data_IF_182831751302
#
_entry.id   IF_182831751302
#
_cell.length_a   1.000
_cell.length_b   1.000
_cell.length_c   1.000
_cell.angle_alpha   90.00
_cell.angle_beta   90.00
_cell.angle_gamma   90.00
#
_symmetry.space_group_name_H-M   'P 1'
#
loop_
_entity.id
_entity.type
_entity.pdbx_description
1 polymer ?
#
# COMPACT_ATOMS: atom_id res chain seq x y z
N UNK A 1 5.40 28.35 -13.88
CA UNK A 1 5.61 28.06 -12.82
C UNK A 1 5.91 26.80 -13.76
N UNK A 2 7.13 26.48 -14.66
CA UNK A 2 6.92 24.88 -15.01
C UNK A 2 8.48 23.78 -15.66
N UNK A 3 9.36 25.02 -15.38
CA UNK A 3 10.78 24.36 -15.29
C UNK A 3 10.83 23.11 -14.54
N UNK A 4 12.24 22.17 -15.38
CA UNK A 4 12.94 21.37 -14.62
C UNK A 4 14.28 21.76 -13.22
N UNK A 5 14.38 23.33 -13.91
CA UNK A 5 15.06 24.27 -13.02
C UNK A 5 14.56 24.68 -11.73
N UNK A 6 15.14 24.63 -10.02
CA UNK A 6 14.72 24.96 -8.83
C UNK A 6 14.38 26.50 -8.80
N UNK A 7 13.15 26.89 -8.61
CA UNK A 7 12.58 28.80 -8.64
C UNK A 7 13.21 28.88 -7.21
N UNK A 8 13.59 30.25 -7.43
CA UNK A 8 14.66 30.66 -5.99
C UNK A 8 14.05 32.18 -6.46
N UNK A 9 14.11 32.68 -5.35
CA UNK A 9 13.19 33.95 -4.76
C UNK A 9 14.40 34.51 -3.52
N UNK A 10 15.38 35.63 -3.97
CA UNK A 10 15.42 35.91 -2.64
C UNK A 10 14.44 36.83 -2.07
N UNK A 11 13.92 37.34 -2.64
CA UNK A 11 13.19 38.64 -2.05
C UNK A 11 11.24 38.19 -2.37
N UNK A 12 10.65 38.24 -1.79
CA UNK A 12 9.22 37.71 -2.07
C UNK A 12 8.50 39.43 -2.50
N UNK A 13 9.06 40.04 -1.25
CA UNK A 13 8.39 41.88 -2.11
C UNK A 13 8.85 42.25 -3.33
N UNK A 14 10.07 41.82 -3.95
CA UNK A 14 10.51 42.17 -5.15
C UNK A 14 10.01 41.11 -6.09
N UNK A 15 10.01 40.19 -6.17
CA UNK A 15 10.22 38.75 -7.07
C UNK A 15 8.69 39.59 -7.78
N UNK A 16 8.47 39.49 -9.25
CA UNK A 16 7.48 39.74 -9.93
C UNK A 16 6.05 38.42 -9.88
N UNK A 17 6.34 37.19 -9.66
CA UNK A 17 5.58 36.30 -9.15
C UNK A 17 4.99 36.49 -8.00
N UNK A 18 5.31 37.49 -6.76
CA UNK A 18 5.20 37.33 -5.47
C UNK A 18 4.98 38.70 -4.99
N UNK A 19 5.07 39.82 -5.69
CA UNK A 19 5.14 41.09 -4.53
C UNK A 19 3.58 41.68 -4.92
N UNK A 20 2.82 41.09 -5.46
CA UNK A 20 1.53 41.52 -5.77
C UNK A 20 0.49 40.53 -5.15
N UNK A 21 0.83 39.46 -4.78
CA UNK A 21 0.12 38.43 -4.03
C UNK A 21 -0.41 38.88 -2.13
N UNK A 22 -1.42 38.53 -1.90
CA UNK A 22 -2.16 39.00 -0.23
C UNK A 22 -1.16 38.48 0.42
N UNK A 23 -0.64 37.00 0.27
CA UNK A 23 0.12 36.37 0.76
C UNK A 23 1.54 36.75 1.26
N UNK A 24 1.93 37.47 0.39
CA UNK A 24 3.02 38.01 0.52
C UNK A 24 2.65 39.47 1.32
N UNK A 25 1.46 39.74 1.52
CA UNK A 25 1.68 41.50 2.01
C UNK A 25 1.18 40.85 3.56
N UNK A 26 0.32 40.04 3.72
CA UNK A 26 0.12 39.15 4.80
C UNK A 26 1.45 38.67 5.88
N UNK A 27 2.46 38.08 4.94
CA UNK A 27 3.69 36.98 5.40
C UNK A 27 4.61 38.53 6.00
N UNK A 28 4.45 39.44 5.12
CA UNK A 28 5.85 40.65 5.88
C UNK A 28 6.94 40.85 4.81
N UNK A 29 6.93 39.74 4.02
CA UNK A 29 7.93 39.74 2.73
C UNK A 29 8.68 37.64 3.23
N UNK A 30 10.27 37.81 2.67
CA UNK A 30 10.69 36.46 2.83
C UNK A 30 11.65 36.37 1.58
N UNK A 31 11.94 35.03 2.06
CA UNK A 31 12.46 33.97 1.07
C UNK A 31 11.90 32.88 0.57
N UNK A 32 11.77 32.27 -0.91
CA UNK A 32 11.76 31.09 -1.28
C UNK A 32 12.30 30.26 -2.08
N UNK A 33 12.64 29.24 -2.01
CA UNK A 33 13.13 28.18 -3.28
C UNK A 33 12.40 26.62 -3.32
N UNK A 34 12.12 26.56 -4.21
CA UNK A 34 11.24 25.71 -5.02
C UNK A 34 11.99 24.63 -5.70
N UNK A 35 12.35 23.20 -5.42
CA UNK A 35 12.80 22.52 -6.41
C UNK A 35 12.11 21.48 -6.66
N UNK A 36 11.63 21.29 -7.85
CA UNK A 36 10.58 20.31 -8.08
C UNK A 36 11.21 19.19 -8.23
N UNK A 37 9.97 17.80 -7.78
CA UNK A 37 10.18 16.29 -7.66
C UNK A 37 9.56 15.90 -8.53
N UNK A 38 10.22 15.11 -9.75
CA UNK A 38 9.63 14.69 -10.85
C UNK A 38 10.25 12.88 -10.40
N UNK A 39 9.44 12.01 -10.79
CA UNK A 39 9.26 10.82 -10.58
C UNK A 39 9.71 10.26 -12.12
N UNK A 40 10.32 8.62 -12.10
CA UNK A 40 10.97 8.21 -12.45
C UNK A 40 10.33 8.04 -14.45
N UNK A 41 9.06 8.32 -14.48
CA UNK A 41 8.67 8.51 -15.55
C UNK A 41 8.29 9.57 -16.15
N UNK A 42 9.10 10.82 -15.73
CA UNK A 42 8.85 11.52 -16.03
C UNK A 42 7.82 13.08 -15.19
N UNK A 43 6.51 12.60 -14.82
CA UNK A 43 5.38 12.99 -14.08
C UNK A 43 6.54 13.81 -12.78
N UNK A 44 5.33 15.17 -12.57
CA UNK A 44 5.72 15.98 -11.57
C UNK A 44 5.09 15.51 -10.54
N UNK A 45 5.86 15.02 -9.54
CA UNK A 45 5.20 14.79 -8.00
C UNK A 45 4.79 15.65 -7.33
N UNK A 46 5.51 17.13 -7.09
CA UNK A 46 5.55 18.27 -6.62
C UNK A 46 6.62 19.19 -6.47
N UNK A 47 6.90 19.72 -5.43
CA UNK A 47 8.18 20.68 -5.27
C UNK A 47 7.90 21.00 -4.28
N UNK A 48 9.58 20.41 -3.54
CA UNK A 48 10.26 20.88 -2.03
C UNK A 48 10.27 22.42 -1.71
N UNK A 49 9.62 23.08 -1.11
CA UNK A 49 10.05 24.03 -1.09
C UNK A 49 10.60 24.52 0.42
N UNK A 50 11.54 25.82 0.32
CA UNK A 50 12.19 26.30 1.52
C UNK A 50 11.73 27.86 1.74
N UNK A 51 11.11 28.40 2.21
CA UNK A 51 10.96 29.42 2.80
C UNK A 51 11.51 30.16 4.22
N UNK A 52 11.69 31.32 4.41
CA UNK A 52 11.75 32.10 5.36
C UNK A 52 11.34 33.44 5.54
N UNK A 53 10.85 34.36 6.85
CA UNK A 53 10.40 35.24 6.67
C UNK A 53 11.32 36.47 6.33
N UNK A 54 12.66 36.06 6.24
CA UNK A 54 13.58 36.89 5.90
C UNK A 54 13.82 36.76 4.59
N UNK A 55 14.55 37.86 3.47
CA UNK A 55 15.39 37.68 2.29
C UNK A 55 16.28 37.14 2.48
N UNK A 56 16.56 36.14 1.62
CA UNK A 56 17.57 35.38 1.73
C UNK A 56 18.44 34.88 0.49
N UNK A 57 19.71 35.45 -0.05
CA UNK A 57 20.14 35.13 -1.32
C UNK A 57 20.97 33.98 -1.31
N UNK A 58 19.99 32.87 -1.59
CA UNK A 58 20.34 31.51 -2.19
C UNK A 58 21.63 31.49 -2.89
N UNK A 59 22.70 30.77 -2.16
CA UNK A 59 24.14 30.55 -2.94
C UNK A 59 23.86 29.17 -4.30
N UNK A 60 24.95 29.20 -4.64
CA UNK A 60 24.79 27.76 -5.52
C UNK A 60 24.44 26.29 -4.48
N UNK A 61 25.16 26.37 -3.71
CA UNK A 61 25.36 25.26 -2.28
C UNK A 61 23.68 24.82 -2.06
N UNK A 62 23.16 26.28 -1.85
CA UNK A 62 21.85 26.29 -1.49
C UNK A 62 20.93 25.47 -2.47
N UNK A 63 20.96 25.69 -3.51
CA UNK A 63 20.03 25.50 -4.67
C UNK A 63 20.69 23.81 -5.00
N UNK A 64 21.87 23.49 -5.16
CA UNK A 64 22.71 22.15 -4.70
C UNK A 64 22.27 20.99 -4.57
N UNK A 65 21.86 21.62 -2.86
CA UNK A 65 21.29 21.27 -1.46
C UNK A 65 19.79 20.34 -1.71
N UNK A 66 19.16 21.29 -2.73
CA UNK A 66 17.90 21.18 -2.84
C UNK A 66 17.31 20.69 -3.73
N UNK A 67 18.03 20.87 -5.29
CA UNK A 67 18.22 19.73 -6.22
C UNK A 67 18.65 18.26 -5.97
N UNK A 68 19.72 17.97 -4.96
CA UNK A 68 19.63 16.72 -3.80
C UNK A 68 18.81 16.20 -3.05
N UNK A 69 17.91 17.01 -2.07
CA UNK A 69 17.08 16.37 -1.51
C UNK A 69 15.59 15.95 -2.32
N UNK A 70 15.49 16.95 -3.29
CA UNK A 70 14.15 16.63 -4.61
C UNK A 70 14.31 15.29 -5.36
N UNK A 71 16.01 14.98 -5.68
CA UNK A 71 15.95 13.67 -6.51
C UNK A 71 15.91 12.31 -5.20
N UNK A 72 16.66 12.98 -3.75
CA UNK A 72 16.50 11.79 -2.58
C UNK A 72 14.99 11.52 -2.58
N UNK A 73 14.11 12.66 -2.61
CA UNK A 73 12.81 12.24 -2.33
C UNK A 73 12.09 11.36 -3.37
N UNK A 74 12.85 12.27 -4.69
CA UNK A 74 12.24 10.99 -6.09
C UNK A 74 12.20 10.00 -5.96
N UNK A 75 13.88 9.14 -5.16
CA UNK A 75 14.08 8.13 -5.43
C UNK A 75 13.35 7.06 -4.18
N UNK A 76 12.91 8.03 -2.98
CA UNK A 76 12.12 7.38 -2.08
C UNK A 76 10.86 7.40 -2.54
N UNK A 77 10.23 7.97 -3.07
CA UNK A 77 8.56 7.85 -3.66
C UNK A 77 8.45 6.83 -4.69
N UNK A 78 9.71 6.60 -5.50
CA UNK A 78 9.46 5.47 -6.24
C UNK A 78 9.91 4.10 -6.04
N UNK A 79 10.78 4.12 -4.99
CA UNK A 79 10.95 2.95 -4.07
C UNK A 79 9.69 2.50 -3.44
N UNK A 80 9.03 3.43 -2.49
CA UNK A 80 7.65 3.49 -1.79
C UNK A 80 6.45 2.50 -3.15
N UNK A 81 6.33 3.31 -4.20
CA UNK A 81 5.57 2.86 -4.99
C UNK A 81 5.95 1.48 -5.63
N UNK A 82 6.83 1.13 -6.08
CA UNK A 82 7.57 -0.38 -6.66
C UNK A 82 7.07 -0.90 -5.31
N UNK A 83 7.62 -0.73 -3.73
CA UNK A 83 7.24 -1.66 -2.80
C UNK A 83 5.67 -1.85 -2.58
N UNK A 84 4.98 -0.90 -2.42
CA UNK A 84 3.22 -1.09 -2.59
C UNK A 84 2.95 -1.98 -4.17
N UNK A 85 3.33 -1.87 -5.22
CA UNK A 85 3.24 -2.35 -5.73
C UNK A 85 3.45 -4.18 -5.78
N UNK A 86 4.84 -4.23 -5.28
CA UNK A 86 4.97 -5.71 -4.65
C UNK A 86 3.92 -6.59 -4.00
N UNK A 87 3.58 -5.16 -2.90
CA UNK A 87 2.77 -5.78 -2.00
C UNK A 87 1.15 -6.02 -2.29
N UNK A 88 0.98 -5.66 -3.16
CA UNK A 88 -0.22 -5.51 -4.23
C UNK A 88 -0.39 -7.18 -4.84
N UNK A 89 0.71 -6.94 -5.41
CA UNK A 89 1.13 -8.84 -6.33
C UNK A 89 1.77 -9.74 -5.68
N UNK A 90 1.94 -9.37 -4.01
CA UNK A 90 2.16 -10.72 -3.23
C UNK A 90 0.62 -11.27 -2.76
N UNK A 91 -0.35 -10.70 -2.67
CA UNK A 91 -1.37 -10.75 -1.92
C UNK A 91 -2.64 -10.53 -2.87
N UNK A 92 -2.81 -11.00 -4.26
CA UNK A 92 -3.90 -10.42 -5.05
C UNK A 92 -5.15 -11.20 -5.20
N UNK A 93 -6.62 -10.64 -5.06
CA UNK A 93 -7.38 -10.76 -4.98
C UNK A 93 -8.62 -10.94 -6.16
N UNK A 94 -8.27 -12.21 -6.80
CA UNK A 94 -8.53 -12.94 -8.15
C UNK A 94 -10.02 -12.92 -7.85
N UNK A 95 -10.95 -12.84 -8.63
CA UNK A 95 -12.20 -12.42 -8.90
C UNK A 95 -12.21 -14.08 -9.78
N UNK A 96 -13.08 -14.75 -8.81
CA UNK A 96 -13.56 -16.37 -10.06
C UNK A 96 -14.63 -16.12 -10.56
N UNK A 97 -15.78 -15.54 -10.03
CA UNK A 97 -17.36 -15.64 -10.36
C UNK A 97 -18.15 -14.15 -9.73
N UNK A 98 -18.92 -13.67 -9.89
CA UNK A 98 -20.09 -12.46 -8.89
C UNK A 98 -20.11 -13.41 -7.72
N UNK A 99 -19.38 -12.99 -6.86
CA UNK A 99 -19.63 -13.27 -5.01
C UNK A 99 -18.80 -13.87 -4.99
N UNK A 100 -17.79 -14.50 -5.18
CA UNK A 100 -16.65 -15.68 -5.39
C UNK A 100 -15.46 -15.00 -6.09
N UNK A 101 -14.22 -15.15 -5.39
CA UNK A 101 -12.72 -14.69 -5.17
C UNK A 101 -11.74 -15.73 -4.53
N UNK A 102 -10.73 -15.60 -4.85
CA UNK A 102 -9.80 -16.13 -4.26
C UNK A 102 -8.37 -15.08 -4.12
N UNK A 103 -7.83 -15.36 -3.11
CA UNK A 103 -7.09 -15.20 -2.27
C UNK A 103 -5.37 -16.13 -2.08
N UNK A 104 -4.46 -15.50 -3.34
CA UNK A 104 -3.64 -16.88 -3.03
C UNK A 104 -2.38 -15.73 -2.07
N UNK A 105 -1.66 -16.64 -1.25
CA UNK A 105 -1.24 -16.31 -0.28
C UNK A 105 0.59 -17.02 -0.81
N UNK A 106 1.29 -15.80 -0.70
CA UNK A 106 2.81 -16.27 -1.36
C UNK A 106 3.80 -16.14 -0.60
N UNK A 107 4.39 -16.72 -0.17
CA UNK A 107 5.98 -15.97 0.34
C UNK A 107 5.70 -16.15 1.98
N UNK A 108 6.31 -15.54 2.66
CA UNK A 108 6.20 -15.04 4.67
C UNK A 108 5.13 -14.12 4.54
N UNK A 109 4.37 -14.57 5.98
CA UNK A 109 3.05 -13.85 6.34
C UNK A 109 3.52 -12.91 7.66
N UNK A 110 4.20 -11.90 7.72
CA UNK A 110 4.90 -10.99 8.77
C UNK A 110 3.80 -10.30 9.14
N UNK A 111 3.59 -9.94 10.64
CA UNK A 111 2.57 -8.99 11.25
C UNK A 111 2.06 -7.59 10.21
N UNK A 112 3.02 -6.82 9.69
CA UNK A 112 2.42 -5.46 8.90
C UNK A 112 1.93 -6.10 7.53
N UNK A 113 2.50 -7.40 7.03
CA UNK A 113 1.72 -8.32 5.85
C UNK A 113 0.29 -8.47 6.25
N UNK A 114 0.05 -8.85 7.59
CA UNK A 114 -1.29 -9.76 7.90
C UNK A 114 -2.33 -8.41 8.26
N UNK A 115 -1.82 -7.31 8.34
CA UNK A 115 -2.65 -6.13 8.53
C UNK A 115 -2.89 -5.16 7.55
N UNK A 116 -1.51 -5.18 6.05
CA UNK A 116 -2.03 -4.94 5.03
C UNK A 116 -3.02 -5.58 4.29
N UNK A 117 -2.91 -6.86 4.76
CA UNK A 117 -4.05 -7.70 3.44
C UNK A 117 -5.16 -7.86 4.42
N UNK A 118 -5.40 -7.85 5.47
CA UNK A 118 -6.72 -7.59 5.67
C UNK A 118 -7.23 -6.03 5.62
N UNK A 119 -6.99 -5.11 5.84
CA UNK A 119 -7.41 -4.06 5.22
C UNK A 119 -8.06 -3.70 3.90
N UNK A 120 -6.66 -4.28 2.84
CA UNK A 120 -7.33 -4.35 1.59
C UNK A 120 -8.63 -5.39 1.15
N UNK A 121 -8.67 -6.44 1.90
CA UNK A 121 -9.49 -7.61 1.53
C UNK A 121 -10.79 -6.86 1.93
N UNK A 122 -10.82 -6.36 3.13
CA UNK A 122 -12.10 -5.33 3.79
C UNK A 122 -13.05 -4.61 2.52
N UNK A 123 -11.71 -3.62 2.02
CA UNK A 123 -11.92 -2.69 1.17
C UNK A 123 -12.33 -3.56 0.11
N UNK A 124 -11.61 -4.17 -0.95
CA UNK A 124 -12.26 -5.04 -1.96
C UNK A 124 -13.55 -5.80 -1.87
N UNK A 125 -13.69 -6.82 -1.04
CA UNK A 125 -14.73 -7.77 -0.57
C UNK A 125 -16.25 -6.85 -0.83
N UNK A 126 -16.40 -5.67 -0.53
CA UNK A 126 -17.14 -4.39 -0.23
C UNK A 126 -17.46 -4.20 -1.80
N UNK A 127 -16.34 -3.81 -2.85
CA UNK A 127 -16.63 -3.24 -4.15
C UNK A 127 -17.05 -4.32 -4.98
N UNK A 128 -16.60 -5.78 -4.90
CA UNK A 128 -16.61 -7.12 -5.49
C UNK A 128 -17.70 -7.47 -5.13
N UNK A 129 -18.85 -7.04 -3.69
CA UNK A 129 -19.83 -8.16 -3.01
C UNK A 129 -19.78 -9.01 -3.10
N UNK A 130 -18.62 -9.64 -2.60
CA UNK A 130 -18.39 -10.96 -2.20
C UNK A 130 -19.08 -11.47 -1.09
N UNK A 131 -19.66 -12.94 -1.74
CA UNK A 131 -20.36 -14.00 -0.60
C UNK A 131 -19.08 -14.70 -0.19
N UNK A 132 -18.20 -15.36 -0.31
CA UNK A 132 -17.02 -16.57 0.13
C UNK A 132 -15.46 -15.50 -0.73
N UNK A 133 -14.60 -16.23 -0.04
CA UNK A 133 -13.41 -15.91 0.01
C UNK A 133 -12.44 -16.93 0.68
N UNK A 134 -12.19 -17.02 -0.97
CA UNK A 134 -11.34 -18.76 -0.34
C UNK A 134 -9.74 -17.97 -0.80
N UNK A 135 -9.08 -18.04 0.71
CA UNK A 135 -7.73 -18.09 1.11
C UNK A 135 -6.95 -19.01 0.57
N UNK A 136 -5.51 -19.46 -0.55
CA UNK A 136 -4.71 -20.33 -0.27
C UNK A 136 -3.84 -20.04 0.02
N UNK A 137 -3.21 -21.01 0.79
CA UNK A 137 -1.82 -21.13 1.41
C UNK A 137 -0.50 -21.76 0.74
N UNK A 138 -1.00 -22.43 -0.14
CA UNK A 138 -0.51 -23.56 -0.96
C UNK A 138 1.12 -22.97 -1.15
N UNK A 139 1.27 -21.60 -1.34
CA UNK A 139 2.39 -20.66 -1.52
C UNK A 139 3.28 -20.12 -0.31
N UNK A 140 2.45 -20.47 0.87
CA UNK A 140 3.06 -19.70 2.08
C UNK A 140 4.41 -20.81 2.73
N UNK A 141 5.50 -20.29 2.56
CA UNK A 141 7.06 -21.11 3.12
C UNK A 141 7.21 -21.21 4.98
N UNK A 142 6.40 -20.51 5.67
CA UNK A 142 6.43 -20.69 6.84
C UNK A 142 5.08 -20.45 7.14
N UNK A 143 4.79 -20.99 8.73
CA UNK A 143 3.20 -20.29 9.57
C UNK A 143 3.80 -20.36 10.81
N UNK A 144 4.05 -18.82 11.04
CA UNK A 144 4.46 -18.45 12.40
C UNK A 144 3.11 -18.17 13.22
N UNK A 145 3.66 -17.68 14.45
CA UNK A 145 2.34 -17.04 15.07
C UNK A 145 1.59 -15.92 14.11
N UNK A 146 2.07 -15.28 12.95
CA UNK A 146 1.28 -14.31 11.93
C UNK A 146 0.44 -14.95 10.93
N UNK A 147 0.18 -16.08 10.73
CA UNK A 147 -1.29 -16.76 10.36
C UNK A 147 -2.09 -16.84 11.03
N UNK A 148 -2.22 -15.70 12.83
CA UNK A 148 -3.00 -15.54 13.63
C UNK A 148 -3.94 -13.73 13.01
N UNK A 149 -3.18 -13.39 12.53
CA UNK A 149 -3.77 -12.28 12.14
C UNK A 149 -4.84 -12.39 10.63
N UNK A 150 -4.23 -13.41 10.24
CA UNK A 150 -5.74 -13.93 9.25
C UNK A 150 -7.01 -14.46 9.62
N UNK A 151 -6.91 -15.08 11.47
CA UNK A 151 -8.25 -15.65 11.42
C UNK A 151 -8.76 -13.65 12.13
N UNK A 152 -8.21 -13.07 12.02
CA UNK A 152 -8.96 -11.26 12.49
C UNK A 152 -9.66 -11.52 11.02
N UNK A 153 -9.23 -11.38 10.05
CA UNK A 153 -9.66 -11.13 8.64
C UNK A 153 -11.06 -12.32 8.83
N UNK A 154 -10.96 -13.19 9.15
CA UNK A 154 -12.13 -14.18 9.03
C UNK A 154 -13.30 -13.85 9.68
N UNK A 155 -12.66 -13.38 10.70
CA UNK A 155 -14.06 -12.79 12.28
C UNK A 155 -14.35 -11.49 11.52
N UNK A 156 -13.87 -10.70 10.39
CA UNK A 156 -14.14 -9.11 10.36
C UNK A 156 -15.12 -10.14 9.05
N UNK A 157 -14.77 -10.85 7.93
CA UNK A 157 -15.37 -11.67 7.15
C UNK A 157 -16.65 -11.57 7.59
N UNK A 158 -16.74 -12.67 8.04
CA UNK A 158 -17.60 -13.74 8.53
C UNK A 158 -18.96 -12.35 9.12
N UNK A 159 -18.28 -11.16 10.02
CA UNK A 159 -19.55 -9.78 10.14
C UNK A 159 -20.37 -8.84 9.37
N UNK A 160 -19.04 -8.80 8.03
CA UNK A 160 -20.12 -8.63 6.73
C UNK A 160 -20.39 -9.67 6.07
N UNK A 161 -20.83 -10.96 6.42
CA UNK A 161 -21.67 -12.03 5.71
C UNK A 161 -20.79 -12.68 4.65
N UNK A 162 -19.56 -12.73 4.85
CA UNK A 162 -18.66 -13.33 3.97
C UNK A 162 -18.43 -14.48 4.39
N UNK A 163 -18.26 -15.16 3.87
CA UNK A 163 -17.80 -16.60 4.03
C UNK A 163 -16.34 -16.80 3.60
N UNK A 164 -15.14 -16.91 4.49
CA UNK A 164 -13.70 -17.32 4.08
C UNK A 164 -13.08 -18.85 4.42
N UNK A 165 -12.70 -19.21 3.38
CA UNK A 165 -12.46 -20.95 3.00
C UNK A 165 -10.98 -21.24 2.76
N UNK A 166 -10.33 -21.93 3.72
CA UNK A 166 -8.76 -21.56 3.73
C UNK A 166 -8.63 -23.19 2.59
N UNK A 167 -7.27 -22.60 1.42
CA UNK A 167 -6.94 -23.92 1.35
C UNK A 167 -5.34 -23.93 0.94
N UNK A 168 -4.91 -25.47 0.72
CA UNK A 168 -3.09 -25.33 0.89
C UNK A 168 -2.51 -25.68 1.98
N UNK A 169 -3.23 -25.92 2.78
CA UNK A 169 -2.41 -25.99 4.60
C UNK A 169 -1.95 -27.47 4.58
N UNK A 170 -0.27 -27.28 4.45
CA UNK A 170 0.17 -28.31 4.57
C UNK A 170 0.47 -28.99 5.67
N UNK A 171 0.59 -30.24 5.94
CA UNK A 171 0.71 -30.83 7.30
C UNK A 171 1.53 -30.64 8.06
N UNK A 172 2.53 -30.13 8.01
CA UNK A 172 3.82 -29.67 9.00
C UNK A 172 3.36 -28.48 9.78
N UNK A 173 2.52 -27.42 8.84
CA UNK A 173 1.72 -26.58 9.07
C UNK A 173 0.72 -26.38 10.00
N UNK A 174 -0.08 -27.35 9.89
CA UNK A 174 -1.72 -27.69 10.62
C UNK A 174 -1.06 -28.63 11.60
N UNK A 175 -0.12 -28.94 11.69
CA UNK A 175 0.54 -29.19 12.77
C UNK A 175 0.87 -28.71 14.29
N UNK A 176 1.75 -27.56 13.71
CA UNK A 176 2.30 -26.43 14.17
C UNK A 176 0.92 -25.78 15.02
N UNK A 177 -0.12 -25.50 14.19
CA UNK A 177 -1.16 -24.19 14.04
C UNK A 177 -1.94 -24.76 15.61
N UNK A 178 -2.06 -26.24 15.63
CA UNK A 178 -2.85 -27.30 16.55
C UNK A 178 -2.22 -27.04 17.94
N UNK A 179 -1.00 -26.97 17.80
CA UNK A 179 0.37 -26.80 19.04
C UNK A 179 0.31 -25.77 19.73
N UNK A 180 -0.02 -24.68 19.00
CA UNK A 180 -0.27 -23.44 19.55
C UNK A 180 -2.11 -23.06 20.61
N UNK A 181 -2.50 -24.37 20.73
CA UNK A 181 -3.51 -24.66 21.35
C UNK A 181 -4.85 -23.19 21.48
N UNK A 182 -5.09 -22.80 19.73
CA UNK A 182 -5.56 -22.02 19.04
C UNK A 182 -7.29 -22.51 18.96
N UNK A 183 -8.19 -21.85 18.91
CA UNK A 183 -9.94 -22.38 18.72
C UNK A 183 -10.20 -21.95 16.95
N UNK A 184 -9.61 -23.14 16.31
CA UNK A 184 -10.38 -23.00 14.66
C UNK A 184 -11.47 -23.50 14.33
N UNK A 185 -12.48 -23.74 15.32
CA UNK A 185 -14.16 -24.15 15.32
C UNK A 185 -14.43 -23.58 14.47
N UNK A 186 -14.09 -22.04 14.01
CA UNK A 186 -15.25 -20.92 13.23
C UNK A 186 -14.32 -20.95 11.82
N UNK A 187 -13.39 -21.95 11.33
CA UNK A 187 -12.50 -21.53 10.06
C UNK A 187 -13.06 -22.52 9.19
N UNK A 188 -13.34 -22.72 8.20
CA UNK A 188 -13.53 -23.52 7.04
C UNK A 188 -12.01 -23.95 6.17
N UNK A 189 -11.36 -24.83 6.37
CA UNK A 189 -10.27 -25.42 5.89
C UNK A 189 -10.87 -27.12 4.66
N UNK A 190 -10.20 -26.45 3.57
CA UNK A 190 -10.41 -28.02 2.39
C UNK A 190 -9.23 -28.13 1.77
N UNK A 191 -9.28 -29.28 1.45
CA UNK A 191 -7.70 -29.91 1.00
C UNK A 191 -6.96 -29.20 0.29
N UNK A 192 -7.74 -28.75 -1.19
CA UNK A 192 -7.53 -27.78 -2.36
C UNK A 192 -8.46 -27.01 -2.88
N UNK A 193 -8.16 -26.19 -3.87
CA UNK A 193 -9.04 -25.30 -4.45
C UNK A 193 -10.24 -25.95 -4.91
N UNK A 194 -10.29 -27.11 -5.59
CA UNK A 194 -11.34 -27.88 -5.86
C UNK A 194 -12.41 -27.95 -5.18
N UNK A 195 -12.12 -28.10 -4.07
CA UNK A 195 -13.16 -29.01 -2.60
C UNK A 195 -13.74 -27.45 -2.16
N UNK A 196 -12.61 -26.30 -2.57
CA UNK A 196 -13.65 -25.18 -2.07
C UNK A 196 -14.25 -24.74 -3.04
N UNK A 197 -14.02 -24.43 -4.52
CA UNK A 197 -15.32 -24.66 -5.14
C UNK A 197 -16.04 -25.25 -5.45
N UNK A 198 -15.70 -26.39 -4.98
CA UNK A 198 -17.27 -27.30 -5.71
C UNK A 198 -18.41 -26.66 -4.14
N UNK A 199 -17.71 -26.65 -3.04
CA UNK A 199 -18.19 -26.14 -1.75
C UNK A 199 -19.19 -24.92 -2.31
N UNK A 200 -18.62 -24.15 -3.16
CA UNK A 200 -19.30 -22.79 -3.16
C UNK A 200 -20.30 -22.82 -4.58
N UNK A 201 -20.61 -24.15 -4.66
CA UNK A 201 -21.43 -24.30 -5.88
C UNK A 201 -20.83 -24.66 -7.29
N UNK A 202 -19.68 -24.60 -7.50
CA UNK A 202 -18.63 -24.57 -8.80
C UNK A 202 -18.29 -25.98 -9.17
N UNK A 203 -19.15 -26.49 -10.12
CA UNK A 203 -18.52 -27.99 -10.53
C UNK A 203 -17.65 -27.60 -11.70
N UNK A 204 -16.13 -27.74 -11.02
CA UNK A 204 -15.46 -28.19 -12.17
C UNK A 204 -15.88 -29.33 -12.92
N UNK A 205 -16.11 -29.20 -14.28
CA UNK A 205 -15.94 -30.41 -15.48
C UNK A 205 -14.38 -30.60 -15.98
N UNK A 206 -14.05 -31.20 -15.07
CA UNK A 206 -12.61 -32.23 -16.03
C UNK A 206 -12.88 -33.18 -16.68
#
# INVERSE_FOLDING_TARGET
MGGREPLVIPDLNEHELTKDMDVTKAFGGGSLIGAPIYLKNGKKFGTLCGMDNNPYNFNEKDIKLFKSLATLLTYVIDLDDSYQQILKLSAPIVPLLQGVAILPLIGEISEERGDYISTMIIKEAHKLQLNHLIIDLSGITNVEREFFYLLNLVDAMKLLGIEALFTGMRPDLARKAIKDNQRLDHVSFFGNLQQALSHVGIKLTV
#
